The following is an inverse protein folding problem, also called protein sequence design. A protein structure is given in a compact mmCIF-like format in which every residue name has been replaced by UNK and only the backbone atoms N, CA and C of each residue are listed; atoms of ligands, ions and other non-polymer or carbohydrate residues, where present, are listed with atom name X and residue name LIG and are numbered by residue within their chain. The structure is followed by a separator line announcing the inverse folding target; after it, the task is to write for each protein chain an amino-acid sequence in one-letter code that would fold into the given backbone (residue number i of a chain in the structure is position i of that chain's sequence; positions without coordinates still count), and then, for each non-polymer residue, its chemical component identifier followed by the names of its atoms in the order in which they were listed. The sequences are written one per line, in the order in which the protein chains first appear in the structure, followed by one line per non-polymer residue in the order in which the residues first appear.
data_IF_587765428237
#
_entry.id   IF_587765428237
#
_cell.length_a   1.000
_cell.length_b   1.000
_cell.length_c   1.000
_cell.angle_alpha   90.00
_cell.angle_beta   90.00
_cell.angle_gamma   90.00
#
_symmetry.space_group_name_H-M   'P 1'
#
loop_
_entity.id
_entity.type
_entity.pdbx_description
1 polymer ?
#
# COMPACT_ATOMS: atom_id res chain seq x y z
N UNK A 1 4.36 -18.72 5.70
CA UNK A 1 2.72 -17.98 4.73
C UNK A 1 2.67 -16.77 4.34
N UNK A 2 2.14 -16.48 3.37
CA UNK A 2 1.81 -14.86 3.05
C UNK A 2 0.56 -14.73 2.83
N UNK A 3 -0.23 -13.77 3.50
CA UNK A 3 -1.50 -13.00 3.90
C UNK A 3 -1.10 -11.64 2.78
N UNK A 4 -2.13 -11.86 2.23
CA UNK A 4 -2.35 -10.92 1.40
C UNK A 4 -3.89 -9.68 1.74
N UNK A 5 -3.44 -8.38 1.59
CA UNK A 5 -4.41 -7.39 2.20
C UNK A 5 -4.79 -6.44 1.50
N UNK A 6 -5.96 -6.17 0.54
CA UNK A 6 -5.75 -4.86 -0.40
C UNK A 6 -7.45 -4.19 0.07
N UNK A 7 -7.43 -3.15 -0.31
CA UNK A 7 -7.98 -2.24 -0.69
C UNK A 7 -8.88 -2.00 -1.61
N UNK A 8 -10.46 -2.43 -1.95
CA UNK A 8 -10.93 -2.98 -2.92
C UNK A 8 -11.02 -1.34 -4.11
N UNK A 9 -10.13 -1.53 -5.36
CA UNK A 9 -10.73 -0.20 -5.93
C UNK A 9 -10.80 -0.92 -7.48
N UNK A 10 -11.77 -0.13 -8.73
CA UNK A 10 -11.58 -0.62 -9.83
C UNK A 10 -10.54 -1.05 -10.43
N UNK A 11 -9.41 -0.15 -10.11
CA UNK A 11 -8.22 -0.11 -11.25
C UNK A 11 -7.33 -1.31 -10.98
N UNK A 12 -7.00 -1.44 -9.33
CA UNK A 12 -6.51 -2.95 -9.24
C UNK A 12 -7.21 -3.82 -8.95
N UNK A 13 -8.51 -3.98 -9.57
CA UNK A 13 -9.40 -5.68 -9.16
C UNK A 13 -9.13 -6.49 -10.15
N UNK A 14 -8.57 -6.61 -10.64
CA UNK A 14 -7.24 -7.96 -11.17
C UNK A 14 -6.75 -8.39 -9.93
N UNK A 15 -5.83 -7.92 -9.53
CA UNK A 15 -4.74 -7.92 -8.82
C UNK A 15 -5.54 -8.47 -7.17
N UNK A 16 -6.80 -7.66 -6.82
CA UNK A 16 -7.32 -7.76 -5.73
C UNK A 16 -7.97 -8.92 -5.50
N UNK A 17 -8.71 -9.97 -6.47
CA UNK A 17 -9.26 -11.06 -7.06
C UNK A 17 -8.21 -12.16 -5.69
N UNK A 18 -7.25 -11.84 -6.19
CA UNK A 18 -5.73 -12.48 -4.96
C UNK A 18 -5.77 -12.35 -3.98
N UNK A 19 -6.09 -10.88 -3.29
CA UNK A 19 -6.10 -11.20 -1.58
C UNK A 19 -6.56 -11.86 -0.50
N UNK A 20 -6.75 -11.96 0.38
CA UNK A 20 -7.08 -13.15 0.94
C UNK A 20 -8.17 -12.20 1.94
N UNK A 21 -8.03 -11.09 2.47
CA UNK A 21 -8.59 -10.24 3.35
C UNK A 21 -8.83 -8.80 2.38
N UNK A 22 -10.00 -7.97 1.77
CA UNK A 22 -10.43 -7.50 1.72
C UNK A 22 -10.56 -6.19 2.65
N UNK A 23 -9.98 -4.83 2.41
CA UNK A 23 -9.78 -4.22 3.95
C UNK A 23 -10.53 -2.73 3.61
N UNK A 24 -11.38 -2.08 4.15
CA UNK A 24 -12.30 -1.22 4.43
C UNK A 24 -11.32 0.57 4.02
N UNK A 25 -10.22 0.25 4.62
CA UNK A 25 -9.54 1.30 4.25
C UNK A 25 -7.81 0.87 3.85
N UNK A 26 -7.25 1.82 3.48
CA UNK A 26 -5.01 1.41 3.91
C UNK A 26 -5.03 1.72 4.98
N UNK A 27 -5.12 1.93 6.09
CA UNK A 27 -5.03 2.25 7.12
C UNK A 27 -4.77 1.27 7.89
N UNK A 28 -6.34 0.49 7.32
CA UNK A 28 -6.56 -0.68 8.50
C UNK A 28 -6.01 -2.06 7.78
N UNK A 29 -5.57 -2.19 6.44
CA UNK A 29 -4.60 -3.03 5.90
C UNK A 29 -3.10 -3.12 6.53
N UNK A 30 -2.53 -1.85 6.66
CA UNK A 30 -1.11 -1.49 7.59
C UNK A 30 -1.33 -1.71 9.06
N UNK A 31 -2.64 -2.01 9.80
CA UNK A 31 -2.81 -2.10 11.08
C UNK A 31 -2.31 -3.73 11.37
N UNK A 32 -3.49 -4.17 10.35
CA UNK A 32 -3.87 -5.99 10.25
C UNK A 32 -2.71 -6.46 9.81
N UNK A 33 -1.50 -6.09 8.78
CA UNK A 33 -0.36 -6.29 8.80
C UNK A 33 0.54 -6.11 9.58
N UNK A 34 0.49 -4.90 10.46
CA UNK A 34 1.89 -5.04 11.61
C UNK A 34 1.37 -6.18 12.86
N UNK A 35 0.00 -6.54 12.77
CA UNK A 35 -0.10 -7.73 14.01
C UNK A 35 0.67 -8.63 13.19
N UNK A 36 0.49 -9.01 11.40
CA UNK A 36 0.59 -10.35 11.84
C UNK A 36 2.36 -10.42 11.47
N UNK A 37 2.55 -9.06 10.83
CA UNK A 37 4.66 -9.64 11.45
C UNK A 37 4.87 -9.55 12.79
N UNK A 38 4.28 -8.77 13.61
CA UNK A 38 4.64 -9.28 15.28
C UNK A 38 4.15 -10.82 15.38
N UNK A 39 3.31 -11.59 15.05
CA UNK A 39 3.34 -13.39 15.09
C UNK A 39 3.95 -14.08 14.27
N UNK A 40 4.62 -13.17 13.37
CA UNK A 40 5.90 -14.03 12.67
C UNK A 40 5.63 -14.59 10.98
N UNK A 41 4.43 -13.48 10.94
CA UNK A 41 4.12 -13.65 9.14
C UNK A 41 4.36 -12.94 8.47
N UNK A 42 4.35 -13.30 6.76
CA UNK A 42 4.92 -11.98 6.09
C UNK A 42 3.53 -11.56 5.34
N UNK A 43 2.87 -10.56 5.23
CA UNK A 43 1.65 -9.85 5.03
C UNK A 43 2.09 -9.29 3.73
N UNK A 44 1.44 -9.30 2.83
CA UNK A 44 1.47 -8.29 1.51
C UNK A 44 0.14 -7.32 1.62
N UNK A 45 0.78 -6.33 1.28
CA UNK A 45 -0.36 -4.84 1.78
C UNK A 45 -0.53 -4.59 -0.50
N UNK A 46 -2.13 -4.56 -1.13
CA UNK A 46 -2.16 -4.09 -2.32
C UNK A 46 -3.13 -2.89 -1.68
N UNK A 47 -2.55 -1.87 -2.42
CA UNK A 47 -3.04 -0.57 -2.92
C UNK A 47 -2.72 0.40 -4.13
N UNK A 48 -3.58 1.34 -4.35
CA UNK A 48 -3.14 2.17 -5.53
C UNK A 48 -2.92 3.55 -4.75
N UNK A 49 -1.40 4.09 -5.17
CA UNK A 49 -0.58 5.24 -4.58
C UNK A 49 -1.16 6.54 -4.29
N UNK A 50 -2.78 6.35 -4.41
CA UNK A 50 -3.76 7.66 -3.32
C UNK A 50 -3.72 6.78 -1.97
N UNK A 51 -3.70 5.68 -2.13
CA UNK A 51 -4.00 5.16 -0.82
C UNK A 51 -2.55 5.79 -0.07
N UNK A 52 -1.70 5.49 -0.61
CA UNK A 52 0.02 6.11 0.25
C UNK A 52 -0.02 7.38 1.15
N UNK A 53 -1.62 8.34 0.64
CA UNK A 53 -1.12 9.46 1.36
C UNK A 53 -2.08 9.21 3.13
N UNK A 54 -2.86 8.08 3.07
CA UNK A 54 -3.62 7.52 3.92
C UNK A 54 -3.03 6.61 4.95
N UNK A 55 -1.70 6.20 5.01
CA UNK A 55 -0.56 5.26 5.60
C UNK A 55 0.35 6.31 6.45
N UNK A 56 0.67 7.30 5.89
CA UNK A 56 1.36 8.26 6.29
C UNK A 56 1.43 7.98 8.32
N UNK A 57 0.52 8.13 8.75
CA UNK A 57 0.19 8.28 10.08
C UNK A 57 0.59 7.07 10.52
N UNK A 58 -0.05 5.80 10.19
CA UNK A 58 0.41 4.60 10.71
C UNK A 58 1.65 4.25 10.51
N UNK A 59 2.04 4.74 9.94
CA UNK A 59 4.18 4.46 9.79
C UNK A 59 4.49 5.21 10.33
N UNK A 60 4.46 6.31 10.69
CA UNK A 60 5.03 7.33 11.56
C UNK A 60 4.61 6.74 12.74
N UNK A 61 3.55 6.41 13.48
CA UNK A 61 2.81 6.44 14.34
C UNK A 61 3.52 5.24 15.14
N UNK A 62 3.35 4.18 14.34
CA UNK A 62 3.20 2.95 14.90
C UNK A 62 4.48 2.01 14.32
N UNK A 63 4.60 1.65 12.94
CA UNK A 63 5.89 0.98 12.31
C UNK A 63 7.14 1.70 12.40
N UNK A 64 7.62 2.75 12.23
CA UNK A 64 8.64 3.41 12.72
C UNK A 64 9.10 3.55 13.96
N UNK A 65 8.26 4.06 15.20
CA UNK A 65 8.64 4.54 16.51
C UNK A 65 9.27 2.73 17.14
N UNK A 66 8.07 1.93 16.96
CA UNK A 66 8.34 0.79 17.45
C UNK A 66 9.17 -0.50 16.64
N UNK A 67 9.88 0.18 15.41
CA UNK A 67 10.72 -0.41 14.97
C UNK A 67 10.00 -1.56 14.54
N UNK A 68 9.19 -1.67 13.79
CA UNK A 68 8.64 -3.03 13.35
C UNK A 68 8.73 -2.62 11.49
N UNK A 69 9.29 -3.92 11.01
CA UNK A 69 9.32 -4.11 9.13
C UNK A 69 8.22 -3.88 8.50
N UNK A 70 7.97 -2.92 7.47
CA UNK A 70 7.27 -3.01 6.33
C UNK A 70 6.53 -4.05 6.26
N UNK A 71 5.67 -4.30 5.53
CA UNK A 71 5.55 -5.48 4.83
C UNK A 71 5.43 -5.38 3.62
N UNK A 72 5.40 -6.04 2.47
CA UNK A 72 5.65 -5.75 1.48
C UNK A 72 4.26 -4.77 0.35
N UNK A 73 5.01 -3.81 -0.03
CA UNK A 73 3.86 -3.04 -0.54
C UNK A 73 3.30 -3.13 -2.08
N UNK A 74 2.31 -3.75 -2.88
CA UNK A 74 2.29 -3.71 -4.07
C UNK A 74 1.46 -2.41 -4.38
N UNK A 75 1.99 -1.43 -4.72
CA UNK A 75 1.88 -0.27 -5.19
C UNK A 75 1.27 0.05 -6.75
N UNK A 76 0.13 0.41 -7.32
CA UNK A 76 -0.70 0.42 -8.55
C UNK A 76 -0.41 1.97 -8.55
N UNK A 77 0.65 2.55 -9.45
CA UNK A 77 0.98 4.04 -9.38
C UNK A 77 -0.02 4.50 -10.90
N UNK A 78 -1.04 5.36 -10.73
CA UNK A 78 -1.69 5.96 -11.79
C UNK A 78 -1.48 7.35 -11.95
N UNK A 79 -1.15 7.59 -12.77
CA UNK A 79 -1.07 9.28 -13.35
C UNK A 79 -1.96 9.70 -14.14
N UNK A 80 -3.09 9.07 -14.70
CA UNK A 80 -4.35 9.69 -15.22
C UNK A 80 -5.38 8.77 -14.73
N UNK A 81 -6.64 9.36 -14.65
CA UNK A 81 -7.16 10.83 -15.28
C UNK A 81 -6.15 11.63 -14.50
N UNK A 82 -6.25 13.40 -15.07
CA UNK A 82 -5.24 14.08 -14.44
C UNK A 82 -5.28 14.26 -12.95
N UNK A 83 -6.90 13.99 -12.36
CA UNK A 83 -6.70 14.09 -10.45
C UNK A 83 -5.88 13.15 -9.99
N UNK A 84 -5.19 12.37 -10.51
CA UNK A 84 -4.06 11.64 -10.16
C UNK A 84 -2.46 11.32 -10.52
N UNK A 85 -2.28 12.32 -11.60
CA UNK A 85 -0.96 13.10 -11.87
C UNK A 85 0.07 13.37 -11.19
N UNK A 86 -1.24 14.21 -10.05
CA UNK A 86 0.30 15.00 -8.83
C UNK A 86 0.70 13.67 -7.89
N UNK A 87 -0.38 12.57 -7.68
CA UNK A 87 0.13 12.06 -6.23
C UNK A 87 0.81 11.25 -6.76
N UNK A 88 1.04 10.47 -8.51
CA UNK A 88 1.72 10.38 -9.28
C UNK A 88 3.24 10.53 -9.30
N UNK A 89 3.62 11.74 -9.50
CA UNK A 89 4.66 12.38 -9.34
C UNK A 89 4.90 12.71 -8.08
N UNK A 90 4.47 12.43 -6.93
CA UNK A 90 5.00 12.37 -5.79
C UNK A 90 4.96 11.36 -4.84
N UNK A 91 4.43 10.16 -5.35
CA UNK A 91 4.93 8.57 -5.17
C UNK A 91 6.08 8.16 -4.56
N UNK A 92 6.94 8.65 -5.04
CA UNK A 92 8.39 7.86 -4.98
C UNK A 92 9.22 9.02 -3.52
N UNK A 93 9.09 10.05 -4.13
CA UNK A 93 9.28 11.39 -2.52
C UNK A 93 8.99 10.41 -2.01
N UNK A 94 7.59 10.41 -1.08
CA UNK A 94 6.77 9.88 -0.05
C UNK A 94 7.38 8.61 0.55
N UNK A 95 7.27 7.58 -0.42
CA UNK A 95 7.93 6.73 0.03
C UNK A 95 9.23 6.89 0.62
N UNK A 96 9.99 7.45 -0.39
CA UNK A 96 11.91 8.25 0.71
C UNK A 96 11.61 8.67 1.86
N UNK A 97 10.93 9.68 2.15
CA UNK A 97 10.23 9.96 3.16
C UNK A 97 10.23 9.24 4.07
N UNK A 98 9.36 8.38 3.86
CA UNK A 98 9.01 7.27 5.01
C UNK A 98 9.75 6.11 5.01
N UNK A 99 11.27 6.23 4.51
CA UNK A 99 11.90 5.18 4.69
C UNK A 99 11.51 3.66 4.35
N UNK A 100 10.13 3.94 2.95
CA UNK A 100 9.38 2.43 2.84
C UNK A 100 9.82 1.95 1.45
N UNK A 101 10.87 1.14 1.86
CA UNK A 101 11.62 0.37 0.83
C UNK A 101 11.59 -1.59 -0.19
N UNK A 102 10.22 -2.00 1.00
CA UNK A 102 10.41 -3.52 0.65
C UNK A 102 8.63 -2.82 -0.26
N UNK A 103 9.00 -2.57 -1.44
CA UNK A 103 7.37 -2.16 -2.41
C UNK A 103 8.04 -3.12 -3.54
N UNK A 104 6.67 -3.31 -4.45
CA UNK A 104 6.63 -3.33 -5.80
C UNK A 104 5.59 -2.09 -6.28
N UNK A 105 6.39 -1.74 -7.03
CA UNK A 105 5.69 -0.20 -8.27
C UNK A 105 4.98 -0.47 -9.14
N UNK A 106 3.91 -0.79 -9.34
CA UNK A 106 3.55 -1.28 -10.73
C UNK A 106 2.78 -0.09 -11.30
N UNK A 107 3.32 0.69 -12.70
CA UNK A 107 2.90 1.72 -13.31
C UNK A 107 1.57 0.63 -14.15
N UNK A 108 0.41 1.66 -13.92
CA UNK A 108 -1.08 1.28 -15.06
C UNK A 108 -1.39 2.75 -15.92
N UNK A 109 -1.26 1.89 -16.78
CA UNK A 109 -2.03 2.84 -18.36
C UNK A 109 -3.17 2.49 -18.00
N UNK A 110 -4.27 3.58 -18.04
CA UNK A 110 -5.45 3.60 -18.17
C UNK A 110 -5.85 3.97 -19.64
N UNK A 111 -6.74 3.33 -20.25
CA UNK A 111 -7.76 3.85 -21.26
C UNK A 111 -8.94 4.73 -20.52
N UNK A 112 -9.07 5.79 -21.21
CA UNK A 112 -9.80 6.89 -20.63
C UNK A 112 -11.26 6.93 -21.44
#
# INVERSE_FOLDING_TARGET
MKLKFGVPCSKIKDRINDVDIHCSSESEAMAIAAGCILAGKEPEVYMQNSGLGHIVDICTSLYMPYEIPYPRLLLSRRVKPHHHSFMGKITEDILKLLQYRNIELVNQSWKE
#
